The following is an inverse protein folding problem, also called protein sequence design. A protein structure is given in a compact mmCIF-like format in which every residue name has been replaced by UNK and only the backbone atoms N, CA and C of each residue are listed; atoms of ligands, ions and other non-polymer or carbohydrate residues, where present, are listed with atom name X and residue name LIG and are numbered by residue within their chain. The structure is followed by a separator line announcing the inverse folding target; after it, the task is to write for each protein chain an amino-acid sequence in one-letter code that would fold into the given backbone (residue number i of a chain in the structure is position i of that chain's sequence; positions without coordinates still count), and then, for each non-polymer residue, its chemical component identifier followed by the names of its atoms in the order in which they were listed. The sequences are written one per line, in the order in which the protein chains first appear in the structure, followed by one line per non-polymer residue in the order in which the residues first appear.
data_IF_162445117114
#
_entry.id   IF_162445117114
#
_cell.length_a   1.000
_cell.length_b   1.000
_cell.length_c   1.000
_cell.angle_alpha   90.00
_cell.angle_beta   90.00
_cell.angle_gamma   90.00
#
_symmetry.space_group_name_H-M   'P 1'
#
loop_
_entity.id
_entity.type
_entity.pdbx_description
1 polymer ?
#
# COMPACT_ATOMS: atom_id res chain seq x y z
N UNK A 1 52.58 15.73 -5.31
CA UNK A 1 51.35 15.66 -4.73
C UNK A 1 50.19 16.15 -5.48
N UNK A 2 50.01 14.87 -6.45
CA UNK A 2 48.76 15.42 -7.44
C UNK A 2 48.14 13.90 -7.53
N UNK A 3 48.93 12.75 -7.61
CA UNK A 3 48.42 11.38 -8.00
C UNK A 3 47.51 11.05 -7.24
N UNK A 4 47.66 11.27 -5.67
CA UNK A 4 46.29 11.32 -4.54
C UNK A 4 45.10 11.39 -4.74
N UNK A 5 45.02 12.79 -5.47
CA UNK A 5 43.81 13.68 -5.62
C UNK A 5 43.56 13.63 -7.14
N UNK A 6 43.86 12.65 -8.12
CA UNK A 6 43.01 11.90 -9.19
C UNK A 6 42.54 10.88 -8.89
N UNK A 7 43.06 10.02 -7.79
CA UNK A 7 42.80 8.34 -7.27
C UNK A 7 41.62 8.94 -6.29
N UNK A 8 41.76 10.01 -5.89
CA UNK A 8 40.54 9.88 -4.60
C UNK A 8 39.10 10.43 -5.58
N UNK A 9 39.19 11.45 -6.95
CA UNK A 9 38.40 11.72 -8.01
C UNK A 9 37.62 10.44 -8.70
N UNK A 10 38.56 9.76 -8.77
CA UNK A 10 37.90 8.46 -9.87
C UNK A 10 37.39 7.64 -8.69
N UNK A 11 37.53 7.35 -7.73
CA UNK A 11 36.89 6.56 -6.70
C UNK A 11 35.59 7.70 -6.58
N UNK A 12 35.33 8.47 -6.23
CA UNK A 12 34.28 9.06 -6.05
C UNK A 12 32.85 9.18 -7.30
N UNK A 13 33.51 8.84 -8.37
CA UNK A 13 32.65 8.84 -9.37
C UNK A 13 32.09 7.63 -9.71
N UNK A 14 32.70 6.75 -9.23
CA UNK A 14 31.93 4.77 -9.17
C UNK A 14 30.79 4.76 -8.36
N UNK A 15 30.50 5.45 -7.07
CA UNK A 15 29.41 4.87 -6.16
C UNK A 15 27.95 5.54 -6.47
N UNK A 16 28.05 5.99 -7.75
CA UNK A 16 26.60 6.68 -7.50
C UNK A 16 26.15 5.64 -8.62
N UNK A 17 26.47 4.81 -9.32
CA UNK A 17 25.62 4.05 -10.74
C UNK A 17 25.02 2.67 -10.10
N UNK A 18 24.69 2.60 -8.58
CA UNK A 18 24.09 1.54 -7.75
C UNK A 18 22.88 1.74 -7.17
N UNK A 19 22.32 2.82 -7.41
CA UNK A 19 21.23 3.47 -6.26
C UNK A 19 19.59 3.21 -7.84
N UNK A 20 19.47 2.13 -8.00
CA UNK A 20 17.93 2.14 -8.57
C UNK A 20 16.97 2.65 -7.86
N UNK A 21 16.18 3.68 -7.89
CA UNK A 21 14.65 4.14 -7.34
C UNK A 21 14.12 2.55 -6.91
N UNK A 22 14.28 2.01 -6.41
CA UNK A 22 13.02 0.55 -6.38
C UNK A 22 11.53 1.25 -5.86
N UNK A 23 10.97 1.07 -7.33
CA UNK A 23 9.60 1.81 -7.01
C UNK A 23 8.79 0.84 -6.10
N UNK A 24 8.46 1.03 -4.96
CA UNK A 24 7.88 -0.61 -4.23
C UNK A 24 6.56 0.74 -3.88
N UNK A 25 5.25 0.30 -4.70
CA UNK A 25 4.42 0.93 -4.33
C UNK A 25 3.61 0.63 -2.93
N UNK A 26 3.87 1.77 -2.10
CA UNK A 26 3.25 1.78 -1.06
C UNK A 26 1.36 0.88 -0.43
N UNK A 27 0.84 1.33 -1.71
CA UNK A 27 -0.75 0.34 -1.54
C UNK A 27 -0.66 -1.30 -2.28
N UNK A 28 0.51 -1.74 -2.63
CA UNK A 28 0.54 -3.05 -2.38
C UNK A 28 0.59 -3.82 -1.69
N UNK A 29 0.17 -5.71 -1.74
CA UNK A 29 -0.09 -6.25 -1.20
C UNK A 29 1.38 -6.65 -0.09
N UNK A 30 2.15 -6.53 -0.67
CA UNK A 30 3.89 -6.54 -0.19
C UNK A 30 4.42 -5.29 0.33
N UNK A 31 3.99 -4.26 0.26
CA UNK A 31 4.18 -2.73 -0.15
C UNK A 31 4.32 -2.30 1.36
N UNK A 32 5.62 -1.38 1.76
CA UNK A 32 5.67 -1.19 3.32
C UNK A 32 4.87 -0.90 4.08
N UNK A 33 4.06 -0.27 3.56
CA UNK A 33 2.93 0.37 4.28
C UNK A 33 1.91 -0.97 4.57
N UNK A 34 1.55 -1.52 3.48
CA UNK A 34 0.72 -2.80 4.34
C UNK A 34 1.54 -3.78 5.28
N UNK A 35 2.70 -3.37 4.75
CA UNK A 35 3.62 -4.41 5.87
C UNK A 35 3.91 -4.09 7.61
N UNK A 36 3.74 -2.74 7.51
CA UNK A 36 4.15 -2.00 8.64
C UNK A 36 2.64 -1.90 8.98
N UNK A 37 1.67 -1.58 8.25
CA UNK A 37 -0.12 -2.19 9.04
C UNK A 37 -0.06 -3.34 9.47
N UNK A 38 0.35 -4.88 9.54
CA UNK A 38 0.11 -5.69 9.60
C UNK A 38 0.96 -5.91 10.57
N UNK A 39 2.19 -4.91 10.76
CA UNK A 39 2.58 -5.22 12.26
C UNK A 39 2.50 -4.31 13.15
N UNK A 40 1.68 -3.33 12.75
CA UNK A 40 1.03 -2.34 14.01
C UNK A 40 0.06 -3.20 14.46
N UNK A 41 -1.00 -4.07 14.17
CA UNK A 41 -2.19 -4.94 14.18
C UNK A 41 -1.04 -6.03 15.14
N UNK A 42 -0.28 -6.78 14.49
CA UNK A 42 0.77 -7.81 15.35
C UNK A 42 1.05 -7.38 16.88
N UNK A 43 1.68 -5.99 16.81
CA UNK A 43 2.08 -5.51 18.03
C UNK A 43 1.69 -4.54 19.06
N UNK A 44 0.29 -4.62 18.72
CA UNK A 44 -0.94 -3.71 19.18
C UNK A 44 -0.28 -2.29 19.48
N UNK A 45 0.54 -1.91 17.99
CA UNK A 45 1.69 -0.60 18.60
C UNK A 45 0.79 0.00 17.24
N UNK A 46 0.14 1.24 16.83
CA UNK A 46 -0.76 2.17 15.77
C UNK A 46 0.59 2.91 15.19
N UNK A 47 1.43 3.43 16.25
CA UNK A 47 2.68 4.55 15.65
C UNK A 47 3.32 3.80 14.95
N UNK A 48 3.46 2.38 14.44
CA UNK A 48 4.36 1.94 13.77
C UNK A 48 3.38 1.76 12.27
N UNK A 49 1.65 1.80 11.77
CA UNK A 49 1.19 2.73 10.82
C UNK A 49 0.86 4.20 10.66
N UNK A 50 0.75 4.99 12.09
CA UNK A 50 0.64 6.23 11.67
C UNK A 50 2.03 7.08 10.75
N UNK A 51 3.39 6.31 10.92
CA UNK A 51 4.06 7.23 10.27
C UNK A 51 3.93 6.98 8.46
N UNK A 52 3.15 6.36 8.19
CA UNK A 52 2.63 6.57 6.65
C UNK A 52 1.41 7.63 6.19
N UNK A 53 0.58 8.44 7.76
CA UNK A 53 -0.48 8.68 7.36
C UNK A 53 -0.12 10.45 7.55
N UNK A 54 -1.01 11.41 6.91
CA UNK A 54 -0.74 12.74 7.35
C UNK A 54 -1.73 12.89 8.44
N UNK A 55 -0.88 14.13 8.80
CA UNK A 55 -1.77 14.87 10.44
C UNK A 55 -3.03 14.41 10.37
N UNK A 56 -3.42 14.79 9.01
CA UNK A 56 -5.01 14.87 9.16
C UNK A 56 -5.99 14.01 8.87
N UNK A 57 -5.17 12.44 8.68
CA UNK A 57 -5.80 11.46 8.65
C UNK A 57 -5.22 10.42 9.75
N UNK A 58 -4.48 11.08 10.83
CA UNK A 58 -4.61 10.05 12.10
C UNK A 58 -5.48 9.99 12.87
N UNK A 59 -6.50 11.00 13.42
CA UNK A 59 -7.41 10.19 14.07
C UNK A 59 -8.23 9.49 13.46
N UNK A 60 -8.41 9.08 12.00
CA UNK A 60 -9.36 8.33 11.25
C UNK A 60 -8.72 7.43 11.30
N UNK A 61 -7.30 6.91 11.17
CA UNK A 61 -6.27 6.18 11.37
C UNK A 61 -6.39 5.16 13.11
N UNK A 62 -6.45 5.93 13.98
CA UNK A 62 -6.47 5.57 15.07
C UNK A 62 -8.20 5.17 15.47
N UNK A 63 -8.55 5.76 15.35
CA UNK A 63 -10.47 4.72 15.09
C UNK A 63 -10.27 3.56 14.40
N UNK A 64 -10.03 3.64 13.39
CA UNK A 64 -10.02 1.98 12.79
C UNK A 64 -9.12 1.00 13.15
N UNK A 65 -7.46 1.60 13.73
CA UNK A 65 -6.82 0.24 14.81
C UNK A 65 -7.72 -0.10 15.81
N UNK A 66 -7.82 0.84 16.50
CA UNK A 66 -8.86 0.82 17.79
C UNK A 66 -10.35 -0.39 17.47
N UNK A 67 -10.83 -0.70 16.72
CA UNK A 67 -12.15 -1.43 15.95
C UNK A 67 -11.54 -2.75 15.49
N UNK A 68 -10.42 -2.69 14.86
CA UNK A 68 -9.92 -3.66 14.24
C UNK A 68 -8.86 -4.91 14.86
N UNK A 69 -8.45 -4.17 16.28
CA UNK A 69 -8.38 -4.32 17.38
C UNK A 69 -9.23 -5.18 17.67
N UNK A 70 -9.99 -4.80 18.63
CA UNK A 70 -11.57 -5.55 18.93
C UNK A 70 -11.78 -6.19 18.42
N UNK A 71 -12.18 -6.12 17.24
CA UNK A 71 -12.64 -7.36 16.38
C UNK A 71 -11.85 -8.43 16.35
N UNK A 72 -10.05 -8.13 15.92
CA UNK A 72 -9.05 -9.66 16.00
C UNK A 72 -8.73 -9.81 16.98
N UNK A 73 -9.22 -9.65 18.47
CA UNK A 73 -9.73 -10.52 19.76
C UNK A 73 -10.69 -11.77 19.37
N UNK A 74 -11.63 -11.78 18.56
CA UNK A 74 -12.48 -12.32 18.35
C UNK A 74 -12.13 -13.94 17.86
N UNK A 75 -10.73 -13.72 17.27
CA UNK A 75 -9.95 -14.76 16.39
C UNK A 75 -10.30 -15.18 15.01
N UNK A 76 -10.21 -16.65 14.29
CA UNK A 76 -10.57 -17.14 12.99
C UNK A 76 -10.68 -16.19 11.74
N UNK A 77 -11.77 -16.17 11.26
CA UNK A 77 -11.68 -15.05 10.26
C UNK A 77 -12.38 -14.03 10.53
N UNK A 78 -12.99 -13.83 11.41
CA UNK A 78 -12.97 -12.15 12.14
C UNK A 78 -11.97 -11.18 12.09
N UNK A 79 -10.92 -12.52 12.79
CA UNK A 79 -9.64 -11.74 12.55
C UNK A 79 -8.78 -11.36 11.37
N UNK A 80 -9.11 -12.52 10.19
CA UNK A 80 -8.28 -11.85 9.01
C UNK A 80 -9.75 -10.59 8.14
N UNK A 81 -10.81 -10.70 8.71
CA UNK A 81 -11.73 -9.58 8.34
C UNK A 81 -11.35 -8.51 8.81
N UNK A 82 -10.95 -8.37 10.18
CA UNK A 82 -10.64 -7.13 10.84
C UNK A 82 -8.89 -6.46 10.16
N UNK A 83 -8.28 -7.33 10.08
CA UNK A 83 -6.71 -7.10 9.85
C UNK A 83 -7.03 -6.24 7.33
N UNK A 84 -7.89 -7.33 7.08
CA UNK A 84 -7.82 -6.69 6.00
C UNK A 84 -9.20 -5.54 5.64
N UNK A 85 -9.61 -5.19 6.50
CA UNK A 85 -10.55 -4.05 6.69
C UNK A 85 -9.81 -3.04 7.23
N UNK A 86 -9.00 -2.77 8.38
CA UNK A 86 -7.45 -2.09 8.69
C UNK A 86 -6.65 -1.46 7.57
N UNK A 87 -5.87 -2.36 6.91
CA UNK A 87 -5.08 -2.44 5.90
C UNK A 87 -5.65 -1.53 4.55
N UNK A 88 -6.98 -1.78 4.37
CA UNK A 88 -7.56 -0.88 3.41
C UNK A 88 -7.58 -0.07 3.54
N UNK A 89 -8.35 0.88 5.03
CA UNK A 89 -8.34 1.80 5.63
C UNK A 89 -6.91 2.48 5.53
N UNK A 90 -6.22 1.98 6.02
CA UNK A 90 -4.78 2.56 6.12
C UNK A 90 -4.33 3.18 4.54
N UNK A 91 -4.14 2.18 3.70
CA UNK A 91 -3.85 2.36 2.49
C UNK A 91 -4.98 3.91 1.63
N UNK A 92 -5.89 4.00 2.12
CA UNK A 92 -6.97 4.63 1.40
C UNK A 92 -6.37 6.30 2.07
N UNK A 93 -6.00 6.53 3.82
CA UNK A 93 -5.70 7.43 4.06
C UNK A 93 -4.49 8.24 3.69
N UNK A 94 -3.54 6.98 3.26
CA UNK A 94 -2.28 7.38 3.31
C UNK A 94 -2.60 7.87 1.37
N UNK A 95 -2.95 7.44 0.91
CA UNK A 95 -3.12 7.72 -0.60
C UNK A 95 -3.90 9.06 -1.30
N UNK A 96 -4.71 8.98 0.10
CA UNK A 96 -5.53 10.29 0.01
C UNK A 96 -4.41 11.97 0.50
N UNK A 97 -3.67 11.36 1.58
CA UNK A 97 -2.45 12.17 1.96
C UNK A 97 -1.38 12.42 0.67
N UNK A 98 -1.30 11.19 -0.24
CA UNK A 98 -0.62 11.72 -1.47
C UNK A 98 -1.58 12.49 -2.25
N UNK A 99 -2.44 12.86 -2.15
CA UNK A 99 -3.39 13.65 -3.30
C UNK A 99 -3.95 12.49 -4.35
N UNK A 100 -3.57 11.21 -4.16
CA UNK A 100 -4.28 10.12 -5.15
C UNK A 100 -5.35 9.25 -4.50
N UNK A 101 -5.95 8.40 -6.15
CA UNK A 101 -7.01 8.03 -5.71
C UNK A 101 -6.87 6.63 -4.84
N UNK A 102 -7.97 5.98 -4.12
CA UNK A 102 -7.73 4.68 -4.08
C UNK A 102 -8.32 3.35 -4.62
N UNK A 103 -7.57 2.27 -5.17
CA UNK A 103 -7.98 1.63 -5.91
C UNK A 103 -8.44 0.65 -5.60
N UNK A 104 -8.06 -0.05 -4.17
CA UNK A 104 -7.90 -1.53 -3.74
C UNK A 104 -6.48 -1.52 -3.25
N UNK A 105 -6.02 -2.51 -2.01
CA UNK A 105 -5.16 -2.55 -2.29
C UNK A 105 -4.48 -3.95 -3.43
N UNK A 106 -3.53 -3.06 -4.02
CA UNK A 106 -2.79 -4.06 -5.09
C UNK A 106 -2.43 -5.64 -5.01
N UNK A 107 -2.58 -6.35 -5.98
CA UNK A 107 -1.93 -7.81 -5.76
C UNK A 107 -0.42 -7.84 -5.36
N UNK A 108 0.46 -8.87 -5.17
CA UNK A 108 1.67 -9.11 -4.66
C UNK A 108 2.21 -9.08 -6.11
N UNK A 109 3.58 -8.47 -6.60
CA UNK A 109 4.31 -8.70 -8.00
C UNK A 109 4.41 -7.55 -8.57
N UNK A 110 5.09 -7.75 -9.83
CA UNK A 110 5.02 -6.59 -11.10
C UNK A 110 3.83 -6.42 -11.41
N UNK A 111 3.63 -4.85 -11.24
CA UNK A 111 2.06 -4.49 -11.82
C UNK A 111 2.08 -4.74 -13.23
N UNK A 112 1.42 -5.70 -13.05
CA UNK A 112 0.95 -6.42 -14.98
C UNK A 112 -0.44 -4.98 -14.73
N UNK A 113 0.06 -4.48 -15.88
CA UNK A 113 -1.33 -3.00 -16.48
C UNK A 113 -2.50 -4.08 -16.19
N UNK A 114 -3.56 -2.91 -15.90
CA UNK A 114 -5.10 -3.74 -16.01
C UNK A 114 -5.26 -4.38 -17.50
N UNK A 115 -5.31 -5.43 -17.38
CA UNK A 115 -5.71 -6.58 -18.45
C UNK A 115 -7.19 -5.86 -18.74
N UNK A 116 -7.32 -4.51 -19.84
CA UNK A 116 -8.88 -4.97 -19.67
C UNK A 116 -9.49 -6.11 -20.21
N UNK A 117 -10.06 -6.49 -19.34
CA UNK A 117 -11.15 -7.92 -19.05
C UNK A 117 -12.14 -7.55 -20.32
N UNK A 118 -12.34 -7.82 -21.52
CA UNK A 118 -13.56 -7.23 -22.46
C UNK A 118 -14.85 -8.33 -21.44
N UNK A 119 -15.83 -7.43 -20.97
CA UNK A 119 -16.97 -7.48 -20.10
C UNK A 119 -17.59 -9.41 -20.87
N UNK A 120 -17.55 -10.13 -20.29
CA UNK A 120 -17.79 -11.26 -20.50
C UNK A 120 -19.79 -11.46 -21.14
N UNK A 121 -20.19 -12.71 -21.88
CA UNK A 121 -20.91 -12.30 -22.70
C UNK A 121 -22.41 -12.01 -21.79
N UNK A 122 -22.07 -12.82 -20.45
CA UNK A 122 -23.11 -12.68 -19.92
C UNK A 122 -23.49 -11.21 -19.04
N UNK A 123 -22.29 -10.13 -19.00
CA UNK A 123 -22.44 -8.95 -19.02
C UNK A 123 -22.93 -8.26 -19.86
N UNK A 124 -22.41 -8.71 -21.07
CA UNK A 124 -22.86 -7.64 -22.35
C UNK A 124 -24.53 -8.19 -22.60
N UNK A 125 -25.12 -9.18 -22.16
CA UNK A 125 -26.83 -9.30 -22.43
C UNK A 125 -27.21 -8.59 -21.43
N UNK A 126 -26.76 -8.58 -19.79
CA UNK A 126 -27.30 -7.89 -18.97
C UNK A 126 -27.25 -6.21 -18.76
N UNK A 127 -26.28 -6.03 -19.76
CA UNK A 127 -26.48 -4.43 -19.66
C UNK A 127 -27.03 -4.06 -20.67
N UNK A 128 -27.00 -4.88 -21.59
CA UNK A 128 -28.19 -4.54 -23.05
C UNK A 128 -30.13 -4.66 -22.63
N UNK A 129 -29.84 -5.83 -21.64
CA UNK A 129 -31.15 -5.70 -21.05
C UNK A 129 -31.82 -4.55 -20.10
N UNK A 130 -30.67 -3.78 -20.04
CA UNK A 130 -31.34 -2.54 -18.99
C UNK A 130 -31.60 -1.19 -19.76
N UNK A 131 -31.14 -1.11 -20.66
CA UNK A 131 -31.34 0.21 -22.27
C UNK A 131 -32.31 -0.17 -22.50
N UNK A 132 -33.69 -1.32 -22.57
CA UNK A 132 -34.83 -1.74 -23.29
C UNK A 132 -35.76 -1.26 -22.45
N UNK A 133 -36.29 -0.24 -21.34
CA UNK A 133 -37.39 -0.16 -20.80
C UNK A 133 -37.20 1.35 -20.50
#
# INVERSE_FOLDING_TARGET
MTFTTFLRTLASSITSLVIRPASAHCDTADGPAVVDGRRALSQGNVNIALKWVMPEGEDELRAAFDRAQRVRAVGGEAAALAEQWFLENMVRIHRAGEGAGYDGIKPAGPMSRPRCVPPTRRWRRAASSRCAA
#
